data_IF_849716148177
#
_entry.id   IF_849716148177
#
_cell.length_a   1.000
_cell.length_b   1.000
_cell.length_c   1.000
_cell.angle_alpha   90.00
_cell.angle_beta   90.00
_cell.angle_gamma   90.00
#
_symmetry.space_group_name_H-M   'P 1'
#
loop_
_entity.id
_entity.type
_entity.pdbx_description
1 polymer ?
#
# COMPACT_ATOMS: atom_id res chain seq x y z
N UNK A 1 -26.97 -43.68 -31.82
CA UNK A 1 -26.67 -42.28 -31.19
C UNK A 1 -27.51 -41.75 -30.54
N UNK A 2 -27.29 -41.51 -29.49
CA UNK A 2 -28.18 -40.92 -28.63
C UNK A 2 -27.42 -39.56 -28.20
N UNK A 3 -28.06 -38.65 -28.24
CA UNK A 3 -27.73 -36.93 -28.30
C UNK A 3 -28.48 -35.94 -27.75
N UNK A 4 -28.63 -36.03 -26.36
CA UNK A 4 -29.14 -34.79 -25.59
C UNK A 4 -28.76 -35.15 -24.33
N UNK A 5 -27.85 -34.32 -23.64
CA UNK A 5 -27.57 -34.31 -21.98
C UNK A 5 -26.33 -32.85 -21.58
N UNK A 6 -26.69 -31.74 -22.79
CA UNK A 6 -25.93 -30.51 -22.44
C UNK A 6 -26.55 -29.84 -21.29
N UNK A 7 -26.28 -29.90 -20.19
CA UNK A 7 -26.30 -29.74 -18.70
C UNK A 7 -26.38 -27.73 -19.17
N UNK A 8 -26.86 -27.27 -19.19
CA UNK A 8 -27.30 -25.86 -19.07
C UNK A 8 -26.74 -25.43 -18.37
N UNK A 9 -25.71 -24.75 -17.85
CA UNK A 9 -24.91 -24.16 -16.84
C UNK A 9 -25.69 -22.31 -16.83
N UNK A 10 -27.06 -22.62 -16.10
CA UNK A 10 -27.72 -21.39 -15.38
C UNK A 10 -26.19 -20.08 -15.21
N UNK A 11 -26.08 -19.56 -15.93
CA UNK A 11 -25.44 -17.87 -15.55
C UNK A 11 -27.11 -17.29 -14.85
N UNK A 12 -26.73 -17.41 -13.80
CA UNK A 12 -28.02 -15.72 -13.35
C UNK A 12 -26.66 -14.54 -13.32
N UNK A 13 -27.37 -13.89 -13.78
CA UNK A 13 -26.80 -12.50 -14.40
C UNK A 13 -27.34 -11.86 -12.95
N UNK A 14 -26.61 -12.12 -11.89
CA UNK A 14 -26.18 -10.94 -10.62
C UNK A 14 -24.87 -10.18 -11.67
N UNK A 15 -25.03 -9.02 -12.29
CA UNK A 15 -24.01 -8.37 -11.93
C UNK A 15 -23.56 -7.66 -10.90
N UNK A 16 -23.11 -8.40 -9.67
CA UNK A 16 -22.34 -7.81 -9.42
C UNK A 16 -21.07 -6.78 -9.46
N UNK A 17 -21.88 -5.56 -10.22
CA UNK A 17 -20.62 -4.40 -10.54
C UNK A 17 -19.13 -4.68 -9.28
N UNK A 18 -18.22 -4.51 -10.43
CA UNK A 18 -16.64 -4.63 -10.31
C UNK A 18 -16.24 -3.76 -8.91
N UNK A 19 -15.76 -4.87 -8.02
CA UNK A 19 -15.45 -4.25 -6.65
C UNK A 19 -13.67 -3.99 -7.01
N UNK A 20 -13.46 -3.02 -5.90
CA UNK A 20 -12.01 -2.74 -6.07
C UNK A 20 -11.83 -2.81 -3.67
N UNK A 21 -10.64 -3.73 -4.35
CA UNK A 21 -10.47 -4.47 -3.03
C UNK A 21 -9.52 -3.85 -2.61
N UNK A 22 -8.92 -4.00 -1.24
CA UNK A 22 -7.61 -3.26 -0.58
C UNK A 22 -6.83 -4.24 0.49
N UNK A 23 -5.33 -4.48 0.20
CA UNK A 23 -4.71 -5.00 1.01
C UNK A 23 -3.25 -4.48 1.26
N UNK A 24 -2.64 -4.69 2.28
CA UNK A 24 -1.22 -4.05 2.61
C UNK A 24 -0.41 -5.24 3.86
N UNK A 25 1.10 -5.48 3.91
CA UNK A 25 1.53 -5.95 4.91
C UNK A 25 1.30 -7.40 4.79
N UNK A 26 1.64 -7.68 3.43
CA UNK A 26 1.44 -9.34 3.22
C UNK A 26 2.81 -10.33 3.68
N UNK A 27 3.95 -9.07 3.66
CA UNK A 27 5.20 -9.78 4.75
C UNK A 27 5.02 -11.02 4.39
N UNK A 28 5.59 -11.86 3.08
CA UNK A 28 5.32 -12.72 2.64
C UNK A 28 7.13 -14.00 2.50
N UNK A 29 7.91 -13.16 3.41
CA UNK A 29 8.89 -13.64 4.05
C UNK A 29 8.78 -14.95 5.42
N UNK A 30 7.06 -14.67 5.83
CA UNK A 30 6.39 -15.53 6.39
C UNK A 30 5.89 -16.80 5.65
N UNK A 31 6.56 -18.06 5.69
CA UNK A 31 5.85 -18.73 5.17
C UNK A 31 3.88 -19.20 4.80
N UNK A 32 3.34 -18.30 6.24
CA UNK A 32 2.26 -18.66 6.74
C UNK A 32 1.29 -17.79 5.63
N UNK A 33 2.17 -16.64 5.40
CA UNK A 33 1.39 -15.71 4.98
C UNK A 33 1.14 -15.78 3.09
N UNK A 34 2.33 -16.30 2.96
CA UNK A 34 2.98 -17.10 1.58
C UNK A 34 1.60 -17.73 0.98
N UNK A 35 1.27 -19.39 2.08
CA UNK A 35 -0.20 -20.33 2.04
C UNK A 35 -1.12 -19.49 2.22
N UNK A 36 -1.23 -18.44 2.72
CA UNK A 36 -2.94 -17.51 2.74
C UNK A 36 -2.91 -17.14 1.53
N UNK A 37 -1.84 -16.25 1.04
CA UNK A 37 -1.93 -15.87 -0.60
C UNK A 37 -2.42 -16.83 -1.65
N UNK A 38 -1.72 -18.54 -1.48
CA UNK A 38 -2.07 -19.46 -2.13
C UNK A 38 -3.55 -19.86 -2.30
N UNK A 39 -4.43 -19.69 -0.52
CA UNK A 39 -5.59 -20.10 -0.51
C UNK A 39 -6.51 -18.88 -0.99
N UNK A 40 -6.26 -17.92 -1.67
CA UNK A 40 -7.18 -16.97 -2.66
C UNK A 40 -7.96 -17.47 -3.10
N UNK A 41 -9.03 -16.81 -3.08
CA UNK A 41 -10.25 -17.08 -4.14
C UNK A 41 -10.00 -16.50 -5.54
N UNK A 42 -10.68 -16.57 -6.45
CA UNK A 42 -10.36 -16.06 -7.89
C UNK A 42 -11.74 -14.81 -7.54
N UNK A 43 -11.63 -13.68 -8.07
CA UNK A 43 -11.96 -12.45 -7.83
C UNK A 43 -12.64 -12.04 -9.40
N UNK A 44 -11.82 -12.84 -10.14
CA UNK A 44 -12.35 -12.07 -11.94
C UNK A 44 -12.18 -10.62 -12.01
N UNK A 45 -13.10 -9.87 -12.51
CA UNK A 45 -13.06 -8.76 -13.30
C UNK A 45 -12.83 -7.44 -11.81
N UNK A 46 -12.72 -8.10 -10.68
CA UNK A 46 -12.61 -7.10 -9.74
C UNK A 46 -10.93 -6.19 -9.87
N UNK A 47 -10.76 -5.31 -9.45
CA UNK A 47 -9.38 -4.88 -9.24
C UNK A 47 -8.92 -4.85 -7.55
N UNK A 48 -7.51 -4.61 -7.23
CA UNK A 48 -6.71 -5.00 -6.27
C UNK A 48 -5.60 -4.08 -5.77
N UNK A 49 -5.61 -3.12 -4.76
CA UNK A 49 -4.69 -2.16 -4.29
C UNK A 49 -3.67 -3.15 -3.18
N UNK A 50 -2.70 -3.15 -3.68
CA UNK A 50 -1.82 -3.83 -2.79
C UNK A 50 -1.02 -2.38 -2.12
N UNK A 51 -1.37 -2.22 -0.55
CA UNK A 51 -0.70 -0.85 -0.24
C UNK A 51 0.18 -0.86 0.33
N UNK A 52 1.80 -1.42 -0.30
CA UNK A 52 3.15 -2.11 0.45
C UNK A 52 3.56 -3.54 1.61
N UNK A 53 4.43 -3.44 1.65
CA UNK A 53 4.98 -4.60 2.18
C UNK A 53 4.48 -5.67 1.93
N UNK A 54 4.71 -6.38 0.59
CA UNK A 54 4.83 -7.20 -0.10
C UNK A 54 5.71 -7.98 1.11
N UNK A 55 6.95 -7.69 0.86
CA UNK A 55 8.00 -8.70 1.05
C UNK A 55 9.75 -7.69 0.73
N UNK A 56 10.67 -8.56 1.10
CA UNK A 56 11.88 -7.78 1.29
C UNK A 56 13.04 -8.14 0.49
N UNK A 57 12.17 -9.01 -0.84
CA UNK A 57 13.07 -9.81 -2.19
C UNK A 57 12.57 -9.75 -3.28
N UNK A 58 12.46 -9.69 -4.19
CA UNK A 58 12.10 -9.40 -5.86
C UNK A 58 11.21 -11.20 -5.82
N UNK A 59 11.80 -12.19 -5.69
CA UNK A 59 10.92 -13.70 -5.50
C UNK A 59 9.94 -13.57 -4.70
N UNK A 60 9.39 -12.49 -3.37
CA UNK A 60 7.92 -12.46 -3.04
C UNK A 60 7.43 -11.49 -4.05
N UNK A 61 7.59 -10.65 -4.51
CA UNK A 61 7.00 -10.13 -5.79
C UNK A 61 6.85 -11.02 -7.11
N UNK A 62 7.46 -11.69 -7.53
CA UNK A 62 7.17 -12.69 -8.50
C UNK A 62 5.97 -13.50 -8.06
N UNK A 63 6.45 -14.18 -7.09
CA UNK A 63 5.12 -14.96 -6.14
C UNK A 63 4.45 -14.10 -6.13
N UNK A 64 3.70 -12.98 -5.48
CA UNK A 64 2.89 -12.18 -5.60
C UNK A 64 2.21 -11.94 -6.60
N UNK A 65 2.60 -11.41 -7.66
CA UNK A 65 2.03 -10.96 -8.67
C UNK A 65 1.29 -11.84 -9.57
N UNK A 66 2.54 -13.36 -9.98
CA UNK A 66 1.87 -14.50 -11.00
C UNK A 66 0.93 -15.05 -10.35
N UNK A 67 0.34 -15.15 -8.57
CA UNK A 67 -0.56 -15.26 -8.07
C UNK A 67 -1.74 -14.32 -7.77
N UNK A 68 -1.35 -13.10 -7.84
CA UNK A 68 -2.72 -11.69 -7.48
C UNK A 68 -3.52 -11.89 -8.95
N UNK A 69 -2.34 -11.62 -9.79
CA UNK A 69 -2.59 -11.09 -11.85
C UNK A 69 -3.72 -12.97 -12.02
N UNK A 70 -3.74 -13.62 -11.66
CA UNK A 70 -4.63 -14.99 -11.86
C UNK A 70 -5.98 -14.52 -10.89
N UNK A 71 -6.12 -13.70 -10.70
CA UNK A 71 -7.11 -13.76 -9.29
C UNK A 71 -8.02 -12.60 -9.35
N UNK A 72 -7.52 -11.23 -9.67
CA UNK A 72 -8.18 -9.76 -9.79
C UNK A 72 -7.48 -9.65 -11.43
N UNK A 73 -8.51 -8.90 -12.33
CA UNK A 73 -8.06 -8.24 -13.68
C UNK A 73 -7.15 -7.34 -13.48
N UNK A 74 -7.15 -6.65 -12.28
CA UNK A 74 -6.04 -5.26 -12.17
C UNK A 74 -5.49 -5.41 -11.44
N UNK A 75 -4.13 -4.97 -10.51
CA UNK A 75 -3.54 -4.89 -10.20
C UNK A 75 -2.75 -3.44 -9.81
N UNK A 76 -2.73 -2.69 -8.36
CA UNK A 76 -2.41 -1.43 -7.90
C UNK A 76 -1.30 -2.12 -7.36
N UNK A 77 -0.30 -1.27 -6.95
CA UNK A 77 1.32 -1.82 -6.06
C UNK A 77 1.42 -0.07 -5.70
N UNK A 78 1.95 0.52 -4.45
CA UNK A 78 2.94 0.92 -4.18
C UNK A 78 3.44 0.88 -2.99
N UNK A 79 5.09 1.09 -3.28
CA UNK A 79 6.25 0.28 -2.19
C UNK A 79 5.75 0.85 -0.53
N UNK A 80 6.16 0.30 0.46
CA UNK A 80 6.21 -0.16 1.76
C UNK A 80 7.65 -0.02 2.28
N UNK A 81 8.13 0.05 3.43
CA UNK A 81 9.29 -0.07 3.62
C UNK A 81 10.03 -1.39 3.64
N UNK A 82 9.04 -2.59 4.02
CA UNK A 82 9.61 -3.69 3.52
C UNK A 82 9.88 -3.91 1.83
N UNK A 83 9.25 -3.40 1.40
CA UNK A 83 9.82 -3.63 -0.25
C UNK A 83 11.38 -3.20 -0.73
N UNK A 84 11.32 -2.27 0.59
CA UNK A 84 13.01 -1.64 0.05
C UNK A 84 14.21 -1.52 0.86
N UNK A 85 13.95 -2.53 1.71
CA UNK A 85 15.36 -2.94 2.30
C UNK A 85 16.09 -3.92 1.61
N UNK A 86 17.15 -3.77 2.12
CA UNK A 86 18.40 -4.22 1.00
C UNK A 86 18.50 -5.26 2.51
N UNK A 87 18.44 -6.67 2.70
CA UNK A 87 18.54 -7.50 3.28
C UNK A 87 19.71 -8.68 2.56
N UNK A 88 21.12 -8.78 3.61
CA UNK A 88 21.76 -9.59 3.03
C UNK A 88 22.22 -9.24 1.62
N UNK A 89 22.86 -10.30 0.56
CA UNK A 89 23.68 -10.05 -0.69
C UNK A 89 22.69 -10.40 -1.81
N UNK A 90 21.06 -10.11 -1.33
CA UNK A 90 20.20 -11.04 -2.59
C UNK A 90 19.56 -9.70 -3.29
N UNK A 91 19.06 -10.11 -4.74
CA UNK A 91 18.80 -9.41 -5.54
C UNK A 91 20.11 -7.83 -6.11
N UNK A 92 21.03 -8.97 -6.16
CA UNK A 92 21.98 -8.33 -6.77
C UNK A 92 22.79 -7.06 -6.35
N UNK A 93 22.31 -6.78 -5.26
CA UNK A 93 23.01 -6.14 -3.98
C UNK A 93 22.05 -4.72 -3.87
N UNK A 94 20.74 -4.32 -4.81
CA UNK A 94 20.35 -3.39 -5.32
C UNK A 94 19.91 -2.56 -3.73
N UNK A 95 19.64 -1.50 -3.90
CA UNK A 95 19.65 -0.68 -2.47
C UNK A 95 18.99 0.77 -3.23
N UNK A 96 18.10 1.07 -2.31
CA UNK A 96 17.63 2.87 -2.83
C UNK A 96 16.69 3.37 -3.83
N UNK A 97 16.78 4.04 -4.66
CA UNK A 97 15.94 4.09 -5.51
C UNK A 97 16.76 2.90 -6.65
N UNK A 98 17.58 2.71 -7.21
CA UNK A 98 17.69 1.46 -7.89
C UNK A 98 16.94 0.29 -7.56
N UNK A 99 16.97 -0.23 -6.32
CA UNK A 99 15.85 -1.06 -5.96
C UNK A 99 14.66 -0.85 -5.83
N UNK A 100 14.04 0.55 -5.64
CA UNK A 100 12.46 1.03 -6.44
C UNK A 100 12.37 0.77 -7.39
N UNK A 101 13.20 1.19 -8.87
CA UNK A 101 13.34 0.93 -10.00
C UNK A 101 12.91 -0.44 -10.55
N UNK A 102 13.52 -1.19 -9.63
CA UNK A 102 13.54 -2.72 -10.07
C UNK A 102 12.66 -3.01 -10.23
N UNK A 103 11.86 -2.92 -8.85
CA UNK A 103 10.39 -3.53 -8.29
C UNK A 103 9.56 -3.09 -9.00
N UNK A 104 9.73 -1.57 -9.74
CA UNK A 104 8.65 -1.03 -10.89
C UNK A 104 9.13 -1.98 -12.05
N UNK A 105 9.75 -2.31 -12.62
CA UNK A 105 9.78 -3.13 -13.67
C UNK A 105 10.03 -4.56 -13.32
N UNK A 106 9.45 -5.16 -12.08
CA UNK A 106 8.80 -6.69 -11.77
C UNK A 106 7.37 -6.15 -11.95
N UNK A 107 6.41 -5.22 -11.53
CA UNK A 107 5.43 -4.62 -11.69
C UNK A 107 5.16 -4.88 -13.12
N UNK A 108 5.54 -3.97 -14.04
CA UNK A 108 5.40 -3.65 -15.62
C UNK A 108 5.40 -5.05 -15.92
N UNK A 109 6.74 -6.24 -15.88
CA UNK A 109 6.62 -7.77 -16.34
C UNK A 109 4.52 -8.47 -16.16
N UNK A 110 3.78 -7.80 -14.97
CA UNK A 110 2.91 -8.04 -14.55
C UNK A 110 1.84 -7.11 -14.80
N UNK A 111 1.88 -6.00 -15.29
CA UNK A 111 1.47 -4.96 -15.76
C UNK A 111 0.31 -4.26 -14.21
N UNK A 112 0.80 -4.51 -13.36
CA UNK A 112 0.62 -3.93 -11.86
C UNK A 112 1.12 -2.45 -12.19
N UNK A 113 -0.04 -1.84 -11.73
CA UNK A 113 -0.19 0.07 -11.71
C UNK A 113 0.73 0.31 -10.66
N UNK A 114 1.47 1.05 -11.31
CA UNK A 114 2.82 1.25 -9.93
C UNK A 114 2.73 3.28 -9.62
N UNK A 115 3.04 3.50 -8.91
CA UNK A 115 3.45 5.30 -8.90
C UNK A 115 4.31 5.52 -9.57
N UNK A 116 4.68 5.31 -10.66
CA UNK A 116 5.43 5.98 -11.84
C UNK A 116 4.32 5.51 -12.87
N UNK A 117 4.04 5.27 -13.13
CA UNK A 117 2.67 5.27 -14.19
C UNK A 117 1.41 6.01 -14.38
N UNK A 118 0.85 6.60 -15.32
CA UNK A 118 -0.25 7.02 -15.46
C UNK A 118 -1.58 6.94 -14.74
N UNK A 119 -2.06 7.69 -13.68
CA UNK A 119 -3.27 7.51 -13.10
C UNK A 119 -4.25 6.96 -13.52
N UNK A 120 -4.73 6.06 -13.13
CA UNK A 120 -6.13 5.17 -13.91
C UNK A 120 -7.41 5.56 -13.37
N UNK A 121 -8.05 5.92 -14.64
CA UNK A 121 -9.61 5.89 -13.81
C UNK A 121 -10.30 4.24 -13.48
N UNK A 122 -10.87 4.32 -12.62
CA UNK A 122 -11.95 3.30 -11.84
C UNK A 122 -12.92 2.95 -12.93
N UNK A 123 -13.39 1.83 -13.44
CA UNK A 123 -14.20 1.76 -14.73
C UNK A 123 -15.64 1.55 -14.15
N UNK A 124 -15.78 1.46 -12.77
CA UNK A 124 -17.35 1.34 -12.65
C UNK A 124 -18.00 1.84 -11.47
N UNK A 125 -19.30 2.10 -11.25
CA UNK A 125 -19.90 3.25 -10.83
C UNK A 125 -20.18 4.17 -10.99
N UNK A 126 -21.24 5.34 -10.45
CA UNK A 126 -21.41 6.28 -11.08
C UNK A 126 -20.49 7.39 -10.71
N UNK A 127 -19.43 7.57 -10.04
CA UNK A 127 -18.29 8.05 -9.81
C UNK A 127 -17.08 8.23 -10.28
N UNK A 128 -16.64 8.85 -11.58
CA UNK A 128 -15.72 8.17 -11.76
C UNK A 128 -13.92 8.49 -11.32
N UNK A 129 -14.00 7.55 -10.31
CA UNK A 129 -12.69 7.52 -9.52
C UNK A 129 -11.52 7.52 -9.87
N UNK A 130 -10.46 8.62 -9.85
CA UNK A 130 -9.22 8.63 -10.20
C UNK A 130 -8.12 7.91 -8.92
N UNK A 131 -7.81 6.54 -9.30
CA UNK A 131 -6.57 5.89 -8.45
C UNK A 131 -4.94 6.73 -8.46
N UNK A 132 -5.11 7.25 -7.26
CA UNK A 132 -3.60 7.66 -7.35
C UNK A 132 -2.82 7.07 -6.61
N UNK A 133 -2.42 5.88 -7.12
CA UNK A 133 -0.85 5.63 -6.37
C UNK A 133 0.61 6.38 -5.95
N UNK A 134 1.09 6.39 -5.01
CA UNK A 134 1.68 7.50 -4.78
C UNK A 134 2.73 6.61 -3.49
N UNK A 135 3.78 7.48 -3.69
CA UNK A 135 5.26 6.78 -3.00
C UNK A 135 5.87 8.06 -2.29
N UNK A 136 5.61 8.44 -0.58
CA UNK A 136 6.27 8.95 -0.30
C UNK A 136 7.14 9.32 0.79
N UNK A 137 7.39 8.02 1.61
CA UNK A 137 8.30 7.75 2.47
C UNK A 137 8.01 8.77 3.42
N UNK A 138 8.44 8.92 4.67
CA UNK A 138 8.98 9.62 5.79
C UNK A 138 10.15 10.90 5.75
N UNK A 139 9.84 11.66 6.97
CA UNK A 139 10.93 13.17 6.70
C UNK A 139 11.36 13.14 8.51
N UNK A 140 11.15 12.16 9.19
CA UNK A 140 11.28 12.19 10.52
C UNK A 140 9.96 13.37 11.24
N UNK A 141 9.13 14.23 10.65
CA UNK A 141 8.41 15.05 10.91
C UNK A 141 7.26 14.59 11.90
N UNK A 142 6.42 13.23 11.76
CA UNK A 142 5.82 12.93 13.21
C UNK A 142 6.78 13.03 14.44
N UNK A 143 7.40 13.74 14.66
CA UNK A 143 7.79 14.37 16.19
C UNK A 143 6.99 15.79 16.91
N UNK A 144 7.62 15.13 18.36
CA UNK A 144 6.59 16.78 18.77
C UNK A 144 7.57 17.81 18.48
N UNK A 145 6.87 18.47 18.40
CA UNK A 145 7.69 20.25 17.76
C UNK A 145 8.37 20.57 18.09
N UNK A 146 8.51 20.12 19.82
CA UNK A 146 9.71 20.47 20.78
C UNK A 146 11.00 19.73 20.78
N UNK A 147 10.61 18.50 19.49
CA UNK A 147 12.05 17.91 19.67
C UNK A 147 12.68 18.14 18.06
N UNK A 148 14.27 19.03 18.01
CA UNK A 148 14.56 19.28 17.19
C UNK A 148 15.12 17.87 16.19
N UNK A 149 14.96 18.47 14.85
CA UNK A 149 14.66 17.44 13.45
C UNK A 149 16.51 16.36 14.34
N UNK A 150 17.72 17.26 14.46
CA UNK A 150 18.74 16.35 14.25
C UNK A 150 18.73 15.24 15.68
N UNK A 151 17.54 15.61 16.34
CA UNK A 151 17.59 14.65 18.12
C UNK A 151 16.34 13.47 18.11
N UNK A 152 15.46 13.60 16.91
CA UNK A 152 14.83 12.95 16.45
C UNK A 152 14.93 11.27 16.95
N UNK A 153 15.81 10.77 16.19
CA UNK A 153 16.80 9.19 16.44
C UNK A 153 16.83 9.20 17.44
N UNK A 154 17.52 10.23 18.53
CA UNK A 154 18.14 10.33 19.73
C UNK A 154 16.71 9.92 20.73
N UNK A 155 16.15 10.46 20.46
CA UNK A 155 14.46 10.70 21.21
C UNK A 155 13.72 9.62 21.07
N UNK A 156 13.77 8.79 20.29
CA UNK A 156 13.02 7.70 19.88
C UNK A 156 14.20 6.23 20.68
N UNK A 157 15.14 6.41 20.74
CA UNK A 157 16.04 5.04 21.36
C UNK A 157 16.06 5.30 22.93
N UNK A 158 16.00 6.96 23.52
CA UNK A 158 15.47 6.46 25.16
C UNK A 158 14.48 5.89 25.40
N UNK A 159 13.33 5.55 24.75
CA UNK A 159 12.77 3.97 25.03
C UNK A 159 13.08 3.35 24.02
N UNK A 160 13.84 2.84 24.22
CA UNK A 160 14.34 1.63 22.74
C UNK A 160 13.00 1.14 21.56
N UNK A 161 12.90 2.60 21.11
CA UNK A 161 12.60 2.35 19.81
C UNK A 161 13.51 2.83 18.85
N UNK A 162 13.63 1.61 17.98
CA UNK A 162 14.17 2.02 16.64
C UNK A 162 13.61 1.25 15.42
N UNK A 163 13.26 1.44 14.39
CA UNK A 163 13.12 0.64 12.73
C UNK A 163 13.96 0.48 12.32
N UNK A 164 13.56 -0.96 12.04
CA UNK A 164 15.12 -1.90 11.38
C UNK A 164 15.05 -0.95 9.96
N UNK A 165 14.30 -0.24 9.50
CA UNK A 165 14.61 1.09 8.70
C UNK A 165 16.05 1.99 8.75
N UNK A 166 16.50 2.12 9.93
CA UNK A 166 17.58 3.03 9.79
C UNK A 166 18.95 2.38 9.29
N UNK A 167 19.01 0.73 9.45
CA UNK A 167 19.78 -0.24 9.00
C UNK A 167 19.77 -0.46 7.73
N UNK A 168 18.71 -0.98 7.05
CA UNK A 168 18.50 -1.49 5.80
C UNK A 168 17.64 -0.59 4.83
N UNK A 169 17.56 0.01 5.09
CA UNK A 169 16.49 1.05 4.09
C UNK A 169 17.17 2.19 3.47
N UNK A 170 18.21 1.65 2.47
CA UNK A 170 18.94 3.15 1.98
C UNK A 170 18.33 4.21 1.08
N UNK A 171 18.64 4.81 0.72
CA UNK A 171 18.23 6.67 0.07
C UNK A 171 19.49 6.34 -0.80
N UNK A 172 19.92 5.87 -1.45
CA UNK A 172 21.02 5.78 -2.35
C UNK A 172 20.05 6.42 -3.48
N UNK A 173 20.59 7.54 -4.37
CA UNK A 173 21.90 8.50 -3.93
C UNK A 173 21.07 9.40 -3.27
N UNK A 174 20.03 9.94 -2.76
CA UNK A 174 19.63 10.36 -1.89
C UNK A 174 21.04 10.60 -0.50
N UNK A 175 21.06 11.83 0.15
CA UNK A 175 21.68 12.23 1.31
C UNK A 175 21.10 11.71 2.62
N UNK A 176 19.87 11.40 2.50
CA UNK A 176 19.18 10.53 3.92
C UNK A 176 17.60 9.70 3.12
N UNK A 177 17.04 9.45 3.85
CA UNK A 177 15.63 8.64 3.64
C UNK A 177 14.60 10.36 3.71
N UNK A 178 14.68 11.07 3.93
CA UNK A 178 14.10 12.76 4.38
C UNK A 178 14.27 13.52 2.97
N UNK A 179 15.27 13.71 2.54
CA UNK A 179 15.49 14.28 1.13
C UNK A 179 14.68 13.25 -0.02
N UNK A 180 14.67 11.85 0.55
CA UNK A 180 14.38 11.44 -0.59
C UNK A 180 12.72 11.49 -0.96
N UNK A 181 11.99 11.32 0.68
CA UNK A 181 10.61 11.56 1.01
C UNK A 181 10.36 13.04 0.28
N UNK A 182 11.33 14.17 0.22
CA UNK A 182 10.90 15.49 -0.08
C UNK A 182 11.15 15.80 -1.53
N UNK A 183 11.96 14.82 -1.98
CA UNK A 183 11.87 14.31 -3.39
C UNK A 183 10.73 14.04 -4.40
N UNK A 184 10.01 12.78 -3.45
CA UNK A 184 8.89 11.83 -3.97
C UNK A 184 7.95 13.05 -3.51
N UNK A 185 7.56 13.76 -2.73
CA UNK A 185 6.35 14.70 -2.11
C UNK A 185 6.15 15.12 -3.46
N UNK A 186 7.32 16.12 -3.43
CA UNK A 186 7.39 16.86 -4.67
C UNK A 186 7.12 16.53 -6.50
N UNK A 187 7.56 15.58 -6.22
CA UNK A 187 6.88 14.55 -8.04
C UNK A 187 5.25 14.31 -7.65
N UNK A 188 5.39 14.06 -6.47
CA UNK A 188 3.71 13.61 -6.54
C UNK A 188 2.52 14.98 -6.80
N UNK A 189 3.38 15.87 -5.85
CA UNK A 189 2.38 17.04 -5.54
C UNK A 189 2.48 17.59 -7.31
N UNK A 190 3.34 17.71 -8.12
CA UNK A 190 3.30 18.04 -9.58
C UNK A 190 2.16 17.22 -10.43
N UNK A 191 2.11 15.91 -10.16
CA UNK A 191 1.55 14.94 -10.55
C UNK A 191 -0.32 14.90 -10.10
N UNK A 192 -0.34 15.49 -8.76
CA UNK A 192 -1.88 15.73 -8.49
C UNK A 192 -2.41 16.50 -9.18
N UNK A 193 -1.56 17.48 -9.43
CA UNK A 193 -2.05 19.00 -9.72
C UNK A 193 -2.61 18.78 -11.16
N UNK A 194 -2.35 18.00 -11.93
CA UNK A 194 -2.87 17.08 -13.14
C UNK A 194 -4.31 16.73 -13.03
N UNK A 195 -4.36 16.21 -11.74
CA UNK A 195 -6.31 15.38 -11.50
C UNK A 195 -6.90 16.64 -10.35
N UNK A 196 -6.64 17.57 -10.33
CA UNK A 196 -7.47 18.33 -9.02
C UNK A 196 -9.21 18.84 -10.07
N UNK A 197 -9.94 18.22 -9.05
CA UNK A 197 -11.59 18.63 -9.53
C UNK A 197 -12.21 17.38 -9.67
N UNK A 198 -10.84 16.37 -10.08
CA UNK A 198 -11.73 14.79 -10.32
C UNK A 198 -11.99 14.46 -8.89
N UNK A 199 -12.67 13.34 -8.77
CA UNK A 199 -12.81 12.61 -7.55
C UNK A 199 -11.59 11.42 -7.61
N UNK A 200 -10.86 11.70 -6.16
CA UNK A 200 -9.44 10.72 -5.74
C UNK A 200 -9.86 9.64 -5.00
N UNK A 201 -9.14 8.66 -5.42
CA UNK A 201 -8.55 7.63 -4.27
C UNK A 201 -6.86 7.67 -4.02
N UNK A 202 -6.70 8.13 -3.43
CA UNK A 202 -4.91 8.55 -2.81
C UNK A 202 -4.94 7.50 -2.25
N UNK A 203 -3.22 5.94 -2.64
CA UNK A 203 -2.88 5.13 -2.38
C UNK A 203 -1.27 5.44 -1.82
N UNK A 204 -1.23 5.37 -0.58
CA UNK A 204 0.09 5.17 -0.01
C UNK A 204 -0.17 4.33 1.19
N UNK A 205 1.54 3.56 1.19
CA UNK A 205 2.12 2.87 2.64
C UNK A 205 1.78 3.57 3.56
N UNK A 206 2.57 4.75 3.78
CA UNK A 206 2.71 5.32 4.78
C UNK A 206 1.10 6.51 5.18
N UNK A 207 0.63 6.14 6.36
CA UNK A 207 -0.50 7.17 6.60
C UNK A 207 0.20 8.65 5.81
N UNK A 208 -0.86 9.30 5.52
CA UNK A 208 -0.79 10.64 5.14
C UNK A 208 -0.89 12.18 6.00
N UNK A 209 -1.22 11.02 7.16
CA UNK A 209 -1.87 12.50 8.22
C UNK A 209 -1.53 11.56 9.52
N UNK A 210 -0.70 12.35 10.52
CA UNK A 210 0.20 12.16 11.79
C UNK A 210 -1.20 11.50 13.19
N UNK A 211 -2.82 12.22 13.11
CA UNK A 211 -3.56 11.82 13.53
C UNK A 211 -4.00 10.55 13.80
N UNK A 212 -4.03 9.62 12.60
CA UNK A 212 -4.13 8.60 12.15
C UNK A 212 -3.58 7.17 12.79
N UNK A 213 -2.78 8.22 13.79
CA UNK A 213 -1.61 6.77 14.22
C UNK A 213 -2.26 6.47 15.36
N UNK A 214 -2.42 5.26 15.49
CA UNK A 214 -2.50 4.69 16.97
C UNK A 214 -1.75 4.02 18.02
N UNK A 215 -0.03 4.56 17.93
CA UNK A 215 0.86 3.84 17.83
C UNK A 215 0.83 3.52 20.13
N UNK A 216 0.18 3.63 20.63
CA UNK A 216 0.03 3.50 22.25
C UNK A 216 0.83 2.85 22.69
N UNK A 217 1.85 2.23 22.30
CA UNK A 217 2.18 1.27 22.99
C UNK A 217 3.95 1.53 22.77
N UNK A 218 4.01 2.14 21.40
CA UNK A 218 5.33 2.42 21.15
C UNK A 218 5.52 3.94 20.13
N UNK A 219 4.62 4.90 21.29
CA UNK A 219 4.33 6.40 20.54
C UNK A 219 5.69 6.94 19.30
N UNK A 220 6.63 6.89 19.98
CA UNK A 220 7.92 7.65 19.48
C UNK A 220 8.47 6.49 18.35
N UNK A 221 7.70 5.84 17.70
CA UNK A 221 8.01 4.81 16.48
C UNK A 221 6.90 5.49 15.25
N UNK A 222 6.41 6.78 15.82
CA UNK A 222 5.75 7.78 14.77
C UNK A 222 6.61 8.06 14.02
N UNK A 223 7.76 9.07 14.09
CA UNK A 223 9.24 8.68 13.27
C UNK A 223 8.84 8.48 11.86
N UNK A 224 9.15 7.24 11.75
CA UNK A 224 9.06 6.61 10.66
C UNK A 224 8.18 6.17 9.73
N UNK A 225 6.44 6.87 10.62
CA UNK A 225 5.13 6.49 9.47
C UNK A 225 4.49 7.75 8.92
N UNK A 226 5.70 8.54 8.47
CA UNK A 226 5.01 9.59 7.26
C UNK A 226 5.65 10.93 7.51
N UNK A 227 5.27 11.95 7.10
CA UNK A 227 5.38 13.43 6.65
C UNK A 227 4.24 14.21 6.72
N UNK A 228 4.59 15.54 7.41
CA UNK A 228 3.32 16.25 7.97
C UNK A 228 3.49 17.43 6.57
N UNK A 229 4.00 16.99 5.57
CA UNK A 229 4.25 17.43 4.28
C UNK A 229 2.76 17.02 3.37
N UNK A 230 2.46 16.13 3.41
CA UNK A 230 1.03 15.49 2.94
C UNK A 230 -0.31 15.75 4.23
N UNK A 231 -0.10 16.48 5.29
CA UNK A 231 -1.68 16.42 6.19
C UNK A 231 -2.94 16.91 5.87
N UNK A 232 -2.46 17.75 4.65
CA UNK A 232 -3.57 18.57 4.00
C UNK A 232 -3.93 17.63 2.78
N UNK A 233 -3.19 16.97 2.16
CA UNK A 233 -3.55 16.21 0.48
C UNK A 233 -4.86 15.98 0.71
N UNK A 234 -5.31 14.98 1.50
CA UNK A 234 -7.39 14.91 1.13
C UNK A 234 -8.17 15.43 0.67
N UNK A 235 -7.46 16.65 1.59
CA UNK A 235 -8.73 17.77 1.35
C UNK A 235 -8.08 18.47 0.33
N UNK A 236 -7.02 19.11 0.52
CA UNK A 236 -6.21 20.29 -0.93
C UNK A 236 -6.30 19.67 -2.51
N UNK A 237 -6.59 18.28 -2.41
CA UNK A 237 -6.58 17.48 -4.13
C UNK A 237 -8.17 16.83 -3.92
N UNK A 238 -9.05 17.22 -2.92
CA UNK A 238 -10.60 16.58 -2.98
C UNK A 238 -10.28 15.00 -2.86
N UNK A 239 -9.57 14.89 -2.41
CA UNK A 239 -9.86 13.27 -2.23
C UNK A 239 -11.37 12.62 -1.13
N UNK A 240 -11.90 11.45 -1.76
CA UNK A 240 -12.69 10.88 -0.68
C UNK A 240 -12.58 9.76 0.01
N UNK A 241 -11.66 9.37 -0.56
CA UNK A 241 -10.89 8.18 -0.22
C UNK A 241 -9.40 8.10 -0.07
N UNK A 242 -9.04 7.71 1.02
CA UNK A 242 -7.23 7.63 1.27
C UNK A 242 -6.94 5.80 1.64
N UNK A 243 -6.12 4.81 1.08
CA UNK A 243 -6.21 3.50 1.50
C UNK A 243 -4.66 3.55 1.95
N UNK A 244 -4.05 2.99 3.16
CA UNK A 244 -2.44 3.11 3.67
C UNK A 244 -2.91 1.87 4.81
N UNK A 245 -1.18 1.66 4.63
CA UNK A 245 -0.64 0.00 5.46
C UNK A 245 -0.05 0.34 6.46
N UNK A 246 1.04 -0.03 7.04
CA UNK A 246 2.18 0.09 7.35
C UNK A 246 1.93 -0.24 9.37
N UNK A 247 1.24 0.09 9.55
CA UNK A 247 1.04 0.37 11.20
C UNK A 247 0.10 -0.84 12.21
N UNK A 248 0.05 -1.79 10.85
CA UNK A 248 -0.83 -3.29 11.24
C UNK A 248 -2.15 -2.73 12.15
N UNK A 249 -2.75 -1.59 12.02
CA UNK A 249 -3.68 -1.24 12.86
C UNK A 249 -5.03 -0.74 11.97
N UNK A 250 -4.99 -2.10 11.58
CA UNK A 250 -6.98 -2.34 10.40
C UNK A 250 -8.23 -0.75 11.23
N UNK A 251 -8.43 -0.31 10.55
CA UNK A 251 -9.23 0.90 11.15
C UNK A 251 -10.23 1.22 9.84
N UNK A 252 -10.76 2.22 10.06
CA UNK A 252 -11.50 3.16 9.04
C UNK A 252 -12.13 4.17 9.73
N UNK A 253 -11.58 5.45 9.58
CA UNK A 253 -11.62 6.51 10.12
C UNK A 253 -12.11 7.62 8.90
N UNK A 254 -13.04 8.64 9.37
CA UNK A 254 -13.27 9.92 8.63
C UNK A 254 -12.58 11.35 9.22
N UNK A 255 -11.96 11.59 8.38
CA UNK A 255 -11.35 13.23 8.61
C UNK A 255 -11.99 14.51 7.40
N UNK A 256 -12.57 15.38 7.64
CA UNK A 256 -12.60 16.12 6.98
C UNK A 256 -13.78 15.71 5.79
N UNK A 257 -14.37 14.82 5.99
CA UNK A 257 -15.47 13.90 5.13
C UNK A 257 -14.55 13.30 3.81
N UNK A 258 -13.12 12.89 3.87
CA UNK A 258 -12.22 12.03 3.48
C UNK A 258 -12.91 10.61 4.61
N UNK A 259 -12.61 9.13 3.87
CA UNK A 259 -12.12 8.40 4.21
C UNK A 259 -11.31 7.94 4.36
N UNK A 260 -10.45 7.34 5.57
CA UNK A 260 -9.31 6.93 5.50
C UNK A 260 -9.43 5.06 5.90
N UNK A 261 -8.92 4.27 4.93
CA UNK A 261 -8.87 2.82 5.31
C UNK A 261 -7.58 2.66 5.55
N UNK A 262 -7.18 1.72 6.68
CA UNK A 262 -5.91 1.49 6.99
C UNK A 262 -6.23 -0.24 7.09
N UNK A 263 -5.44 -1.06 6.13
CA UNK A 263 -5.64 -2.00 4.95
C UNK A 263 -4.64 -3.45 5.83
N UNK A 264 -4.04 -3.04 6.51
CA UNK A 264 -2.82 -3.94 6.90
C UNK A 264 -3.17 -5.71 7.37
N UNK A 265 -2.51 -6.17 6.88
CA UNK A 265 -2.84 -7.68 7.35
C UNK A 265 -1.79 -7.85 8.11
N UNK A 266 -0.50 -7.52 7.66
CA UNK A 266 0.24 -7.58 9.33
C UNK A 266 1.26 -9.10 9.24
N UNK A 267 1.64 -9.18 10.30
CA UNK A 267 2.42 -10.71 10.99
C UNK A 267 1.58 -11.51 10.79
N UNK A 268 2.30 -13.14 10.96
CA UNK A 268 1.18 -13.80 11.83
C UNK A 268 0.78 -13.79 13.37
N UNK A 269 1.14 -12.83 14.20
CA UNK A 269 0.56 -12.59 15.35
C UNK A 269 -0.63 -11.29 15.07
N UNK A 270 -0.75 -10.59 13.59
CA UNK A 270 -1.70 -9.67 14.24
C UNK A 270 -3.31 -9.82 13.33
N UNK A 271 -3.35 -11.21 12.95
CA UNK A 271 -4.33 -11.53 12.55
C UNK A 271 -5.15 -13.18 12.58
N UNK A 272 -6.11 -13.63 12.74
CA UNK A 272 -6.70 -15.08 13.00
C UNK A 272 -6.63 -15.73 11.25
N UNK A 273 -5.77 -16.60 11.46
CA UNK A 273 -5.65 -17.71 10.29
C UNK A 273 -6.47 -18.10 9.73
N UNK A 274 -7.66 -18.66 10.55
CA UNK A 274 -8.35 -19.35 10.07
C UNK A 274 -9.82 -18.70 9.08
N UNK A 275 -9.68 -16.99 8.90
CA UNK A 275 -10.58 -16.18 7.96
C UNK A 275 -9.99 -16.33 6.90
N UNK A 276 -8.39 -16.87 6.32
CA UNK A 276 -7.67 -16.72 5.28
C UNK A 276 -7.16 -15.30 4.81
N UNK A 277 -6.80 -15.11 3.73
CA UNK A 277 -6.74 -13.98 3.13
C UNK A 277 -7.69 -12.87 2.69
N UNK A 278 -8.50 -13.67 2.16
CA UNK A 278 -9.59 -13.43 1.59
C UNK A 278 -10.93 -12.33 2.79
N UNK A 279 -10.95 -12.79 4.19
CA UNK A 279 -11.19 -12.20 5.22
C UNK A 279 -10.74 -11.12 5.68
N UNK A 280 -9.79 -10.51 5.41
CA UNK A 280 -9.09 -9.29 5.30
C UNK A 280 -8.90 -8.39 4.22
N UNK A 281 -9.37 -9.15 3.17
CA UNK A 281 -9.44 -7.77 1.78
C UNK A 281 -10.47 -6.71 2.40
N UNK A 282 -10.25 -5.77 2.08
CA UNK A 282 -10.78 -4.52 2.48
C UNK A 282 -12.06 -3.88 1.19
N UNK A 283 -12.76 -4.25 1.08
CA UNK A 283 -14.06 -3.74 0.04
C UNK A 283 -13.80 -1.69 -0.05
N UNK A 284 -12.97 -1.02 -0.53
CA UNK A 284 -12.94 0.12 -0.98
C UNK A 284 -14.05 1.13 -1.84
N UNK A 285 -14.49 -0.46 -2.92
CA UNK A 285 -15.54 0.64 -3.76
C UNK A 285 -16.42 -0.89 -4.24
N UNK A 286 -17.70 -0.95 -4.70
CA UNK A 286 -18.38 0.05 -3.75
C UNK A 286 -18.30 0.39 -2.61
N UNK A 287 -18.78 1.81 -1.88
CA UNK A 287 -19.03 1.98 -0.66
C UNK A 287 -19.73 0.95 -0.20
N UNK A 288 -18.76 -0.01 1.51
CA UNK A 288 -19.25 -1.03 1.83
C UNK A 288 -20.65 -0.13 2.83
N UNK A 289 -22.06 -1.05 2.62
CA UNK A 289 -23.14 -0.80 2.74
C UNK A 289 -23.37 -0.38 4.68
#
# INVERSE_FOLDING_TARGET
MDLTNFKIRHHLPYNHGMKLWAISDLHLSYPQNRTLLAELPDYGEDWLIVAGDIGEREAHFHEAFQQLSQRFARLIWVPGNHDLYTIGQHDGGLRGVALYQRLVEICRQYKVVTPEDPYVQWPDGARPYRLVPLFTLYDYSFRPDHIPYNQALDWAAETNVMATDEAVLHADPYPSRAAWCADRCRYSEERLQTVVGEPLILINHYPLREDLLRLWRIPRFSLWCGTRRTEDWHSRYGADIVVYGHTHMRATDYRDGTRFEEVSLGYPRNYNAAKGLAGYLRQILPAPG
#
